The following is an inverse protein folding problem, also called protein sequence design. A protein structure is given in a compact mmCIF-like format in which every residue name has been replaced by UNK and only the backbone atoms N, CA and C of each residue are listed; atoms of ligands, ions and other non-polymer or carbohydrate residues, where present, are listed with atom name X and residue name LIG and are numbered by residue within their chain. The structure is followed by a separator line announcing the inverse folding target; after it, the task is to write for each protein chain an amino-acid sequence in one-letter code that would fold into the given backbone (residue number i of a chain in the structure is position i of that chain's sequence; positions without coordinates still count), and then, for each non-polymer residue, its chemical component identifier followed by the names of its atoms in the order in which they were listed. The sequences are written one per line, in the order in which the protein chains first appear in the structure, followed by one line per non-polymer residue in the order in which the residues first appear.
data_IF_709956961276
#
_entry.id   IF_709956961276
#
_cell.length_a   1.000
_cell.length_b   1.000
_cell.length_c   1.000
_cell.angle_alpha   90.00
_cell.angle_beta   90.00
_cell.angle_gamma   90.00
#
_symmetry.space_group_name_H-M   'P 1'
#
loop_
_entity.id
_entity.type
_entity.pdbx_description
1 polymer ?
#
# COMPACT_ATOMS: atom_id res chain seq x y z
N UNK A 1 -26.64 -20.51 35.77
CA UNK A 1 -25.96 -18.90 35.63
C UNK A 1 -24.62 -18.92 34.90
N UNK A 2 -24.69 -19.04 33.80
CA UNK A 2 -23.94 -18.66 32.78
C UNK A 2 -24.22 -19.24 31.27
N UNK A 3 -24.59 -18.28 30.46
CA UNK A 3 -24.07 -18.57 29.16
C UNK A 3 -23.99 -16.88 28.04
N UNK A 4 -23.04 -16.12 28.14
CA UNK A 4 -22.88 -14.94 28.13
C UNK A 4 -21.37 -14.40 27.65
N UNK A 5 -20.93 -15.06 27.74
CA UNK A 5 -18.88 -14.74 26.96
C UNK A 5 -18.77 -15.63 25.33
N UNK A 6 -20.07 -16.00 24.57
CA UNK A 6 -19.67 -16.74 23.74
C UNK A 6 -19.94 -16.17 22.23
N UNK A 7 -20.48 -14.92 22.58
CA UNK A 7 -21.32 -13.93 21.46
C UNK A 7 -20.48 -13.27 20.92
N UNK A 8 -18.81 -12.81 20.66
CA UNK A 8 -18.20 -11.55 20.41
C UNK A 8 -16.74 -12.29 19.05
N UNK A 9 -16.67 -13.78 19.26
CA UNK A 9 -15.70 -14.40 18.27
C UNK A 9 -16.26 -14.06 16.34
N UNK A 10 -17.45 -13.47 16.08
CA UNK A 10 -17.91 -13.97 14.25
C UNK A 10 -17.95 -12.89 14.14
N UNK A 11 -17.40 -11.08 14.34
CA UNK A 11 -17.36 -10.21 12.79
C UNK A 11 -15.77 -10.68 12.77
N UNK A 12 -15.46 -11.53 11.83
CA UNK A 12 -14.34 -11.27 11.23
C UNK A 12 -13.84 -9.86 10.46
N UNK A 13 -13.23 -9.34 11.03
CA UNK A 13 -13.34 -7.33 10.93
C UNK A 13 -13.06 -7.77 9.48
N UNK A 14 -13.49 -7.05 8.97
CA UNK A 14 -13.92 -6.94 6.97
C UNK A 14 -12.91 -5.76 7.19
N UNK A 15 -11.89 -5.79 6.07
CA UNK A 15 -11.22 -4.69 5.48
C UNK A 15 -12.16 -3.83 5.21
N UNK A 16 -12.00 -2.87 5.62
CA UNK A 16 -12.60 -1.53 4.56
C UNK A 16 -12.11 -0.99 3.27
N UNK A 17 -13.02 -1.62 2.49
CA UNK A 17 -12.39 -1.12 0.92
C UNK A 17 -11.80 0.22 0.47
N UNK A 18 -12.68 1.20 1.17
CA UNK A 18 -12.75 2.23 0.60
C UNK A 18 -11.17 3.11 1.01
N UNK A 19 -10.76 2.98 2.43
CA UNK A 19 -9.21 3.38 2.83
C UNK A 19 -8.23 2.78 1.82
N UNK A 20 -8.28 1.40 1.86
CA UNK A 20 -7.61 0.39 1.38
C UNK A 20 -7.29 0.90 -0.02
N UNK A 21 -8.61 1.37 -0.82
CA UNK A 21 -8.25 1.70 -2.49
C UNK A 21 -7.31 2.94 -2.40
N UNK A 22 -7.87 3.80 -1.65
CA UNK A 22 -7.30 5.47 -1.79
C UNK A 22 -5.49 5.14 -1.23
N UNK A 23 -5.56 4.52 -0.31
CA UNK A 23 -4.17 4.06 0.17
C UNK A 23 -3.48 3.45 -1.08
N UNK A 24 -4.01 2.57 -1.93
CA UNK A 24 -3.21 2.03 -2.59
C UNK A 24 -3.28 2.77 -4.02
N UNK A 25 -4.07 3.66 -3.94
CA UNK A 25 -3.97 4.37 -5.39
C UNK A 25 -2.88 5.87 -5.23
N UNK A 26 -2.49 6.02 -3.48
CA UNK A 26 -1.98 7.13 -3.47
C UNK A 26 -0.03 6.11 -3.65
N UNK A 27 -0.25 5.05 -3.42
CA UNK A 27 1.24 4.68 -3.30
C UNK A 27 1.53 4.28 -4.83
N UNK A 28 0.73 3.72 -5.33
CA UNK A 28 0.39 3.43 -7.19
C UNK A 28 1.44 4.89 -7.54
N UNK A 29 0.58 6.00 -7.49
CA UNK A 29 1.00 7.30 -8.21
C UNK A 29 2.18 7.44 -8.11
N UNK A 30 3.24 7.05 -6.54
CA UNK A 30 4.43 6.92 -6.11
C UNK A 30 5.20 5.71 -6.79
N UNK A 31 4.82 5.06 -7.21
CA UNK A 31 5.59 3.96 -8.04
C UNK A 31 6.11 4.44 -9.07
N UNK A 32 4.48 5.68 -9.92
CA UNK A 32 4.71 5.85 -11.44
C UNK A 32 5.48 6.70 -11.52
N UNK A 33 5.57 7.91 -10.67
CA UNK A 33 6.34 9.20 -9.99
C UNK A 33 8.14 8.75 -10.62
N UNK A 34 7.77 7.64 -9.90
CA UNK A 34 9.89 7.00 -9.46
C UNK A 34 9.92 6.19 -10.99
N UNK A 35 8.86 6.29 -11.21
CA UNK A 35 9.54 5.08 -12.71
C UNK A 35 10.44 6.29 -13.88
N UNK A 36 11.84 5.57 -14.11
CA UNK A 36 12.59 6.16 -14.92
C UNK A 36 13.67 6.85 -14.49
N UNK A 37 13.48 7.30 -13.05
CA UNK A 37 14.40 8.28 -12.00
C UNK A 37 15.33 7.03 -11.77
N UNK A 38 17.13 7.65 -11.35
CA UNK A 38 17.47 7.04 -10.32
C UNK A 38 17.21 6.68 -8.99
N UNK A 39 17.78 5.92 -8.88
CA UNK A 39 17.89 4.70 -7.24
C UNK A 39 17.35 5.31 -6.80
N UNK A 40 18.18 6.74 -6.11
CA UNK A 40 17.48 7.62 -4.85
C UNK A 40 16.30 8.49 -4.83
N UNK A 41 16.08 8.75 -6.02
CA UNK A 41 14.78 9.51 -6.54
C UNK A 41 13.36 8.23 -6.41
N UNK A 42 14.31 7.06 -6.75
CA UNK A 42 13.11 6.16 -6.64
C UNK A 42 12.30 5.59 -5.63
N UNK A 43 13.78 5.45 -4.64
CA UNK A 43 13.48 4.99 -3.36
C UNK A 43 13.23 5.89 -2.13
N UNK A 44 13.23 7.10 -2.50
CA UNK A 44 12.51 8.66 -2.05
C UNK A 44 11.09 8.52 -2.54
N UNK A 45 10.41 9.23 -3.34
CA UNK A 45 9.56 8.43 -3.54
C UNK A 45 8.13 6.91 -3.33
N UNK A 46 9.16 5.89 -4.07
CA UNK A 46 8.38 5.10 -2.81
C UNK A 46 7.96 4.60 -1.73
N UNK A 47 9.45 5.62 -0.59
CA UNK A 47 9.25 5.57 0.79
C UNK A 47 7.97 6.63 1.32
N UNK A 48 8.06 7.78 0.32
CA UNK A 48 7.05 8.80 0.82
C UNK A 48 5.81 8.33 0.70
N UNK A 49 5.48 7.51 -0.80
CA UNK A 49 4.01 7.17 -1.12
C UNK A 49 3.53 6.20 -0.36
N UNK A 50 4.27 5.15 -0.25
CA UNK A 50 3.75 4.11 0.83
C UNK A 50 3.82 4.31 2.20
N UNK A 51 4.46 4.91 2.68
CA UNK A 51 3.96 5.67 3.91
C UNK A 51 2.56 6.44 4.10
N UNK A 52 2.62 7.41 3.32
CA UNK A 52 1.45 8.13 3.29
C UNK A 52 0.27 7.08 2.76
N UNK A 53 0.16 6.13 1.82
CA UNK A 53 -0.60 5.61 1.64
C UNK A 53 -1.05 4.61 2.83
N UNK A 54 0.05 3.82 3.22
CA UNK A 54 -0.46 2.93 4.62
C UNK A 54 -0.77 4.19 5.74
N UNK A 55 -0.69 5.68 6.12
CA UNK A 55 -1.15 6.39 6.97
C UNK A 55 -2.93 6.48 6.48
N UNK A 56 -2.81 6.69 5.98
CA UNK A 56 -4.20 6.57 4.79
C UNK A 56 -5.36 5.69 4.47
N UNK A 57 -4.77 4.61 4.50
CA UNK A 57 -5.59 3.35 4.60
C UNK A 57 -5.82 2.85 6.24
N UNK A 58 -5.24 4.03 7.39
CA UNK A 58 -5.20 3.36 8.28
C UNK A 58 -6.25 4.29 9.22
N UNK A 59 -5.62 5.53 8.97
CA UNK A 59 -6.90 6.57 9.69
C UNK A 59 -7.92 6.29 9.28
N UNK A 60 -8.73 6.27 8.50
CA UNK A 60 -10.02 5.88 8.58
C UNK A 60 -10.46 4.26 8.70
N UNK A 61 -9.68 3.47 8.92
CA UNK A 61 -9.92 1.85 9.12
C UNK A 61 -10.65 1.84 10.58
N UNK A 62 -11.89 1.31 10.77
CA UNK A 62 -12.26 1.27 12.06
C UNK A 62 -11.44 0.29 12.80
N UNK A 63 -10.90 -0.91 12.21
CA UNK A 63 -9.87 -1.91 13.13
C UNK A 63 -8.86 -2.03 12.46
N UNK A 64 -7.66 -2.75 12.53
CA UNK A 64 -6.69 -3.75 12.51
C UNK A 64 -5.64 -2.73 10.97
N UNK A 65 -5.37 -1.24 11.68
CA UNK A 65 -5.07 -0.30 10.95
C UNK A 65 -3.99 -1.48 10.36
N UNK A 66 -2.43 -1.87 10.91
CA UNK A 66 -1.40 -2.55 9.93
C UNK A 66 -2.34 -3.30 8.73
N UNK A 67 -3.35 -4.04 9.10
CA UNK A 67 -3.47 -4.74 7.54
C UNK A 67 -4.25 -3.93 6.64
N UNK A 68 -5.03 -3.43 6.71
CA UNK A 68 -5.02 -1.87 6.15
C UNK A 68 -3.88 -1.43 5.10
N UNK A 69 -2.74 -1.14 5.75
CA UNK A 69 -1.61 -1.01 5.13
C UNK A 69 -0.85 -1.93 4.31
N UNK A 70 -1.28 -3.14 5.04
CA UNK A 70 -0.78 -3.95 3.83
C UNK A 70 -1.44 -4.48 2.82
N UNK A 71 -2.98 -4.24 3.06
CA UNK A 71 -3.40 -4.38 1.80
C UNK A 71 -3.91 -3.50 0.80
N UNK A 72 -3.24 -2.08 1.34
CA UNK A 72 -3.07 -1.12 0.55
C UNK A 72 -1.77 -1.09 -0.34
N UNK A 73 -0.44 -1.77 0.14
CA UNK A 73 0.57 -1.58 -0.30
C UNK A 73 0.44 -3.07 -1.61
N UNK A 74 -0.21 -4.11 -1.00
CA UNK A 74 -0.70 -4.55 -2.06
C UNK A 74 -2.22 -4.60 -3.61
N UNK A 75 -2.56 -3.69 -3.34
CA UNK A 75 -3.83 -2.93 -3.84
C UNK A 75 -2.74 -1.85 -5.08
N UNK A 76 -1.59 -1.42 -4.67
CA UNK A 76 -0.60 -0.54 -4.93
C UNK A 76 -0.30 -1.27 -6.17
N UNK A 77 0.66 -2.29 -6.08
CA UNK A 77 1.35 -3.35 -6.33
C UNK A 77 0.08 -4.17 -8.21
N UNK A 78 -0.99 -4.59 -7.57
CA UNK A 78 -2.02 -4.82 -8.67
C UNK A 78 -2.01 -3.95 -9.34
N UNK A 79 -2.58 -2.66 -9.05
CA UNK A 79 -2.61 -1.29 -9.61
C UNK A 79 -1.05 -0.84 -10.64
N UNK A 80 -0.42 -1.25 -10.38
CA UNK A 80 1.07 -1.13 -10.71
C UNK A 80 1.55 -1.81 -12.13
N UNK A 81 0.99 -3.43 -11.75
CA UNK A 81 1.47 -4.85 -12.75
C UNK A 81 0.04 -4.50 -13.71
N UNK A 82 -1.05 -3.59 -13.41
CA UNK A 82 -1.75 -3.73 -14.61
C UNK A 82 -1.57 -2.25 -15.28
N UNK A 83 -0.76 -1.71 -14.75
CA UNK A 83 -0.13 -0.61 -15.50
C UNK A 83 1.02 -0.65 -16.38
N UNK A 84 1.68 -1.51 -16.07
CA UNK A 84 2.92 -2.21 -16.75
C UNK A 84 2.41 -3.11 -18.14
N UNK A 85 1.32 -3.74 -17.45
CA UNK A 85 0.26 -5.08 -18.70
C UNK A 85 -0.01 -4.02 -19.86
N UNK A 86 -0.69 -2.85 -19.15
CA UNK A 86 -1.07 -2.04 -20.61
C UNK A 86 0.00 -1.17 -21.21
N UNK A 87 1.23 -0.92 -20.51
CA UNK A 87 2.52 -0.14 -21.22
C UNK A 87 2.64 -1.05 -21.95
N UNK A 88 3.38 -2.54 -21.64
CA UNK A 88 3.68 -3.11 -22.63
C UNK A 88 2.84 -3.68 -23.50
N UNK A 89 1.73 -3.46 -23.62
CA UNK A 89 0.74 -3.62 -24.71
C UNK A 89 0.42 -2.70 -25.70
N UNK A 90 0.75 -1.36 -25.26
CA UNK A 90 0.98 -0.21 -26.04
C UNK A 90 2.21 -0.33 -26.65
N UNK A 91 3.67 -0.77 -26.41
CA UNK A 91 4.80 -0.84 -26.75
C UNK A 91 4.57 -2.25 -27.93
N UNK A 92 4.10 -2.76 -27.52
CA UNK A 92 4.17 -3.87 -29.10
C UNK A 92 2.78 -3.43 -29.86
N UNK A 93 2.23 -2.40 -29.95
CA UNK A 93 1.14 -2.11 -30.61
C UNK A 93 2.31 -1.00 -31.38
N UNK A 94 2.55 -0.38 -30.78
CA UNK A 94 3.38 0.89 -31.71
C UNK A 94 4.67 0.20 -32.35
N UNK A 95 5.39 -0.84 -31.58
CA UNK A 95 6.38 -1.32 -32.92
C UNK A 95 7.86 -0.99 -31.82
N UNK A 96 9.08 -1.62 -31.82
CA UNK A 96 10.04 -1.52 -31.84
C UNK A 96 10.62 -0.39 -31.72
N UNK A 97 10.30 0.62 -32.20
CA UNK A 97 11.35 1.71 -32.94
C UNK A 97 10.96 2.57 -31.75
N UNK A 98 10.11 2.59 -30.68
CA UNK A 98 9.82 3.56 -29.19
C UNK A 98 10.35 2.88 -28.23
N UNK A 99 11.07 3.67 -27.68
CA UNK A 99 11.67 3.43 -26.28
C UNK A 99 10.61 2.69 -25.43
N UNK A 100 11.04 1.82 -24.93
CA UNK A 100 10.49 1.20 -23.87
C UNK A 100 9.72 1.91 -22.75
N UNK A 101 8.04 1.86 -22.47
CA UNK A 101 7.60 2.77 -21.32
C UNK A 101 7.36 2.18 -19.61
N UNK A 102 8.55 0.99 -20.08
CA UNK A 102 8.87 0.10 -18.62
C UNK A 102 10.21 -0.45 -18.76
N UNK A 103 11.06 -0.03 -18.30
CA UNK A 103 12.55 -1.07 -17.83
C UNK A 103 12.47 -1.01 -16.10
N UNK A 104 13.62 -2.22 -16.42
CA UNK A 104 13.65 -2.97 -15.12
C UNK A 104 13.84 -4.51 -14.60
N UNK A 105 14.08 -5.28 -14.04
CA UNK A 105 14.36 -6.46 -13.76
C UNK A 105 13.59 -6.82 -12.77
N UNK A 106 12.69 -7.79 -12.72
CA UNK A 106 12.16 -8.66 -11.95
C UNK A 106 12.75 -8.75 -10.58
N UNK A 107 14.03 -8.88 -10.15
CA UNK A 107 14.88 -8.93 -8.95
C UNK A 107 14.55 -7.58 -8.38
N UNK A 108 14.80 -6.60 -9.62
CA UNK A 108 14.69 -4.71 -8.75
C UNK A 108 13.37 -4.79 -8.17
N UNK A 109 12.25 -5.00 -8.88
CA UNK A 109 10.82 -5.26 -8.82
C UNK A 109 10.89 -5.59 -7.17
N UNK A 110 11.01 -7.22 -6.79
CA UNK A 110 10.56 -7.91 -5.83
C UNK A 110 11.52 -7.01 -4.36
N UNK A 111 12.56 -6.22 -4.84
CA UNK A 111 13.49 -5.66 -3.37
C UNK A 111 12.61 -4.28 -3.56
N UNK A 112 12.03 -3.49 -4.40
CA UNK A 112 11.20 -2.62 -4.27
C UNK A 112 10.03 -2.68 -3.74
N UNK A 113 9.39 -3.88 -4.04
CA UNK A 113 7.97 -4.39 -3.29
C UNK A 113 8.60 -4.27 -1.87
N UNK A 114 9.68 -5.34 -0.92
CA UNK A 114 9.56 -5.53 0.01
C UNK A 114 9.85 -4.02 0.84
N UNK A 115 10.74 -3.23 0.28
CA UNK A 115 10.53 -2.03 1.05
C UNK A 115 9.54 -1.06 0.95
N UNK A 116 8.81 -1.14 -0.20
CA UNK A 116 7.52 -0.51 -0.29
C UNK A 116 6.64 -0.69 0.87
N UNK A 117 6.71 -2.10 1.02
CA UNK A 117 5.89 -2.92 2.07
C UNK A 117 6.33 -2.88 3.87
N UNK A 118 7.69 -2.17 3.71
CA UNK A 118 7.85 -1.89 5.12
C UNK A 118 7.61 -0.47 5.78
N UNK A 119 7.74 0.44 4.18
CA UNK A 119 7.64 1.56 4.47
C UNK A 119 5.80 2.11 4.70
N UNK A 120 4.97 1.03 3.78
CA UNK A 120 3.10 1.36 4.18
C UNK A 120 3.20 0.75 5.65
N UNK A 121 3.51 -0.19 6.32
CA UNK A 121 3.67 -0.99 7.45
C UNK A 121 3.63 0.09 8.67
N UNK A 122 4.88 1.09 8.13
CA UNK A 122 5.60 2.41 8.71
C UNK A 122 4.35 3.23 8.94
N UNK A 123 3.99 3.66 8.14
CA UNK A 123 2.62 4.54 8.09
C UNK A 123 1.37 4.28 8.88
N UNK A 124 1.00 3.01 8.63
CA UNK A 124 0.27 1.94 9.26
C UNK A 124 0.49 2.05 10.81
N UNK A 125 1.41 1.71 11.29
CA UNK A 125 2.08 1.40 12.81
C UNK A 125 1.72 3.53 13.41
N UNK A 126 2.05 4.40 12.63
CA UNK A 126 2.54 5.85 12.95
C UNK A 126 0.60 6.44 13.27
N UNK A 127 -0.14 5.62 12.32
CA UNK A 127 -1.71 5.91 12.54
C UNK A 127 -1.99 5.50 14.15
N UNK A 128 -1.94 4.00 14.32
CA UNK A 128 -2.19 3.37 14.94
C UNK A 128 -1.49 3.94 16.81
N UNK A 129 -0.19 4.61 16.74
CA UNK A 129 -0.05 4.92 18.13
C UNK A 129 -0.75 6.46 17.90
N UNK A 130 -0.15 7.27 16.73
CA UNK A 130 -1.51 8.83 17.05
C UNK A 130 -3.00 8.32 17.61
N UNK A 131 -3.42 7.67 17.34
CA UNK A 131 -4.74 7.56 17.31
C UNK A 131 -5.19 6.73 17.81
N UNK A 132 -4.45 5.64 18.54
CA UNK A 132 -5.06 5.18 19.76
C UNK A 132 -4.96 6.13 21.21
N UNK A 133 -6.19 6.10 21.57
CA UNK A 133 -6.35 7.10 22.97
C UNK A 133 -4.91 6.84 23.81
N UNK A 134 -4.09 7.41 23.89
CA UNK A 134 -3.22 7.50 24.80
C UNK A 134 -4.21 7.64 26.23
N UNK A 135 -4.16 6.79 27.33
CA UNK A 135 -4.56 6.35 28.39
C UNK A 135 -6.13 6.92 28.89
N UNK A 136 -6.81 5.61 28.52
CA UNK A 136 -8.16 5.65 29.29
C UNK A 136 -7.77 4.44 30.16
N UNK A 137 -7.25 5.05 31.65
CA UNK A 137 -6.83 4.59 32.98
C UNK A 137 -8.25 4.38 33.34
N UNK A 138 -8.73 2.88 33.18
CA UNK A 138 -9.95 2.84 34.12
C UNK A 138 -9.79 3.54 35.55
N UNK A 139 -10.72 4.56 36.04
CA UNK A 139 -10.99 4.97 37.41
C UNK A 139 -11.90 3.91 38.22
#
# INVERSE_FOLDING_TARGET
MAPLLLRRSGAAARLDRIPVAWGGLVASIGLMAGAGRDWPVRLATAAVSFALGGFLAGVRASARRPAHAVAAWATAYVLHACFIGLARLIDALVGPEAPPLVSGSGRDWLVAAGWALAFALIGGVVVNTWLSPAGRHPR
#
